data_IF_436579320263
#
_entry.id   IF_436579320263
#
_cell.length_a   1.000
_cell.length_b   1.000
_cell.length_c   1.000
_cell.angle_alpha   90.00
_cell.angle_beta   90.00
_cell.angle_gamma   90.00
#
_symmetry.space_group_name_H-M   'P 1'
#
loop_
_entity.id
_entity.type
_entity.pdbx_description
1 polymer ?
#
# COMPACT_ATOMS: atom_id res chain seq x y z
N UNK A 1 1.74 61.37 -50.70
CA UNK A 1 1.51 60.14 -50.87
C UNK A 1 2.35 58.92 -49.73
N UNK A 2 1.49 59.32 -48.53
CA UNK A 2 2.08 58.22 -47.38
C UNK A 2 1.56 56.79 -47.80
N UNK A 3 2.36 55.78 -47.63
CA UNK A 3 1.51 54.68 -47.94
C UNK A 3 1.55 54.27 -46.01
N UNK A 4 0.89 53.26 -45.56
CA UNK A 4 0.71 52.57 -44.49
C UNK A 4 1.07 51.22 -44.70
N UNK A 5 2.16 50.69 -44.17
CA UNK A 5 1.87 49.21 -44.01
C UNK A 5 1.29 48.76 -42.42
N UNK A 6 0.22 48.33 -42.85
CA UNK A 6 -0.32 47.59 -41.61
C UNK A 6 0.28 45.95 -41.51
N UNK A 7 1.47 45.78 -40.49
CA UNK A 7 2.06 44.83 -40.35
C UNK A 7 0.84 43.77 -39.16
N UNK A 8 0.25 42.64 -39.70
CA UNK A 8 -0.91 41.96 -38.55
C UNK A 8 0.53 40.88 -38.04
N UNK A 9 0.65 41.18 -36.81
CA UNK A 9 1.08 39.98 -36.05
C UNK A 9 -0.30 39.00 -35.71
N UNK A 10 0.35 37.95 -36.15
CA UNK A 10 -0.26 36.63 -36.26
C UNK A 10 0.50 36.01 -34.74
N UNK A 11 0.15 36.82 -33.34
CA UNK A 11 -0.01 35.73 -32.12
C UNK A 11 -0.25 34.34 -32.29
N UNK A 12 0.45 33.17 -32.45
CA UNK A 12 0.06 31.99 -33.00
C UNK A 12 0.03 31.84 -30.86
N UNK A 13 -1.00 31.78 -30.51
CA UNK A 13 -0.86 31.00 -28.71
C UNK A 13 -0.85 29.36 -28.96
N UNK A 14 0.64 28.98 -28.62
CA UNK A 14 0.78 27.70 -28.49
C UNK A 14 0.38 27.16 -27.00
N UNK A 15 -1.14 27.02 -27.26
CA UNK A 15 -1.72 25.61 -26.37
C UNK A 15 -0.72 24.56 -25.68
N UNK A 16 0.32 25.14 -25.03
CA UNK A 16 0.69 23.55 -24.07
C UNK A 16 -0.26 22.84 -23.82
N UNK A 17 -0.29 21.70 -24.31
CA UNK A 17 -1.56 20.72 -24.00
C UNK A 17 -0.49 20.24 -22.85
N UNK A 18 -0.26 20.29 -21.61
CA UNK A 18 0.14 19.63 -20.28
C UNK A 18 -0.94 18.75 -20.25
N UNK A 19 -0.61 17.52 -20.47
CA UNK A 19 -1.31 15.78 -20.28
C UNK A 19 -1.48 16.29 -18.91
N UNK A 20 -2.53 16.42 -18.68
CA UNK A 20 -3.53 16.36 -16.93
C UNK A 20 -3.52 14.78 -16.96
N UNK A 21 -2.15 13.91 -16.16
CA UNK A 21 -2.58 12.81 -15.99
C UNK A 21 -4.07 12.56 -15.16
N UNK A 22 -4.86 11.69 -15.98
CA UNK A 22 -5.98 11.99 -15.31
C UNK A 22 -5.67 10.36 -14.10
N UNK A 23 -5.98 11.33 -12.94
CA UNK A 23 -5.96 10.54 -11.45
C UNK A 23 -6.85 9.52 -11.40
N UNK A 24 -6.61 8.19 -11.35
CA UNK A 24 -7.58 7.26 -10.99
C UNK A 24 -8.37 7.54 -9.88
N UNK A 25 -9.58 7.03 -9.42
CA UNK A 25 -10.59 6.98 -8.55
C UNK A 25 -9.76 7.12 -7.37
N UNK A 26 -8.97 5.98 -7.34
CA UNK A 26 -8.26 5.69 -5.87
C UNK A 26 -7.26 6.87 -5.56
N UNK A 27 -6.86 7.66 -5.99
CA UNK A 27 -6.08 8.98 -6.18
C UNK A 27 -6.85 9.89 -5.95
N UNK A 28 -7.37 10.17 -6.23
CA UNK A 28 -8.52 11.31 -5.64
C UNK A 28 -8.68 11.23 -4.34
N UNK A 29 -8.62 10.76 -3.83
CA UNK A 29 -9.08 10.32 -2.17
C UNK A 29 -7.71 10.48 -1.54
N UNK A 30 -7.60 12.03 -1.17
CA UNK A 30 -6.52 12.58 -0.57
C UNK A 30 -6.55 12.49 0.62
N UNK A 31 -5.36 12.48 1.90
CA UNK A 31 -5.84 13.30 3.13
C UNK A 31 -5.13 14.43 3.27
N UNK A 32 -5.42 15.67 3.19
CA UNK A 32 -5.42 17.09 2.69
C UNK A 32 -5.01 17.57 4.11
N UNK A 33 -3.93 18.76 4.68
CA UNK A 33 -3.84 19.46 6.22
C UNK A 33 -4.94 20.34 5.98
N UNK A 34 -5.48 20.24 5.52
CA UNK A 34 -6.56 21.49 5.77
C UNK A 34 -7.62 20.43 6.64
N UNK A 35 -8.25 19.21 5.85
CA UNK A 35 -9.12 18.05 6.35
C UNK A 35 -8.27 17.52 7.83
N UNK A 36 -7.17 17.64 7.87
CA UNK A 36 -6.61 16.85 9.45
C UNK A 36 -6.78 18.18 10.68
N UNK A 37 -6.51 19.74 10.28
CA UNK A 37 -6.64 20.96 10.66
C UNK A 37 -7.72 21.04 11.75
N UNK A 38 -8.93 20.50 10.44
CA UNK A 38 -10.21 21.05 11.26
C UNK A 38 -10.83 19.35 12.25
N UNK A 39 -10.02 18.13 12.75
CA UNK A 39 -10.01 17.28 13.45
C UNK A 39 -10.11 17.89 14.82
N UNK A 40 -10.65 17.27 15.75
CA UNK A 40 -10.44 17.37 17.35
C UNK A 40 -8.84 17.17 17.20
N UNK A 41 -8.60 17.98 18.22
CA UNK A 41 -5.99 18.22 18.91
C UNK A 41 -6.30 16.50 18.46
N UNK A 42 -7.02 15.96 19.45
CA UNK A 42 -6.41 14.53 19.85
C UNK A 42 -6.15 13.49 18.20
N UNK A 43 -7.48 13.68 17.51
CA UNK A 43 -7.65 13.15 16.06
C UNK A 43 -6.48 13.80 15.33
N UNK A 44 -6.47 14.95 15.48
CA UNK A 44 -5.20 15.55 13.77
C UNK A 44 -3.95 14.83 14.24
N UNK A 45 -3.58 15.34 15.84
CA UNK A 45 -2.58 14.64 16.22
C UNK A 45 -1.76 12.82 15.70
N UNK A 46 -2.78 12.06 15.38
CA UNK A 46 -2.82 10.74 15.34
C UNK A 46 -3.01 10.74 13.42
N UNK A 47 -2.94 11.71 12.90
CA UNK A 47 -3.02 11.74 11.43
C UNK A 47 -2.08 12.89 10.80
N UNK A 48 -1.78 14.30 11.59
CA UNK A 48 -0.96 14.97 10.94
C UNK A 48 0.30 14.67 10.61
N UNK A 49 0.76 15.87 9.13
CA UNK A 49 1.72 15.28 8.24
C UNK A 49 3.22 15.61 9.09
N UNK A 50 4.46 15.07 8.59
CA UNK A 50 5.50 15.07 9.08
C UNK A 50 6.45 16.67 10.18
N UNK A 51 6.05 17.34 8.74
CA UNK A 51 6.44 19.03 9.12
C UNK A 51 5.76 19.86 9.85
N UNK A 52 4.13 19.46 10.16
CA UNK A 52 3.34 19.85 11.57
C UNK A 52 3.96 19.77 12.55
N UNK A 53 4.57 19.05 13.15
CA UNK A 53 5.30 18.90 14.38
C UNK A 53 6.32 20.07 14.98
N UNK A 54 6.99 20.66 14.16
CA UNK A 54 7.82 21.83 13.92
C UNK A 54 7.15 22.58 14.93
N UNK A 55 5.57 22.71 14.97
CA UNK A 55 4.91 24.24 15.43
C UNK A 55 3.57 23.52 16.45
N UNK A 56 4.11 22.54 16.84
CA UNK A 56 3.04 22.01 18.27
C UNK A 56 4.27 22.24 19.45
N UNK A 57 4.18 22.92 20.03
CA UNK A 57 4.90 23.77 20.94
C UNK A 57 3.78 22.60 22.23
N UNK A 58 4.96 21.63 22.59
CA UNK A 58 4.70 20.64 23.80
C UNK A 58 4.41 19.35 23.18
N UNK A 59 4.54 18.75 22.17
CA UNK A 59 5.01 17.55 21.82
C UNK A 59 6.94 17.33 22.38
N UNK A 60 6.56 16.13 23.03
CA UNK A 60 8.29 15.78 23.57
C UNK A 60 8.59 15.18 21.98
N UNK A 61 9.32 16.46 21.47
CA UNK A 61 9.91 16.37 20.11
C UNK A 61 10.79 15.40 20.04
N UNK A 62 10.63 14.12 19.37
CA UNK A 62 11.27 12.52 19.52
C UNK A 62 12.92 13.22 18.82
N UNK A 63 13.43 13.19 20.12
CA UNK A 63 14.94 13.55 19.62
C UNK A 63 15.36 12.57 18.86
N UNK A 64 15.71 12.40 17.70
CA UNK A 64 16.53 11.51 17.24
C UNK A 64 17.49 10.84 17.55
N UNK A 65 18.00 11.27 18.56
CA UNK A 65 19.16 10.78 19.66
C UNK A 65 18.73 9.90 20.12
N UNK A 66 17.47 9.26 20.06
CA UNK A 66 17.09 8.18 21.61
C UNK A 66 16.70 6.67 20.21
N UNK A 67 17.55 5.89 20.57
CA UNK A 67 17.94 4.29 19.09
C UNK A 67 16.71 3.44 20.16
N UNK A 68 15.55 4.16 20.24
CA UNK A 68 14.59 2.94 21.11
C UNK A 68 13.99 2.47 19.69
N UNK A 69 13.70 1.04 20.61
CA UNK A 69 12.64 0.45 19.90
C UNK A 69 11.53 0.66 19.23
N UNK A 70 11.26 0.29 18.12
CA UNK A 70 9.67 0.81 17.60
C UNK A 70 8.67 -0.13 18.62
N UNK A 71 7.43 0.84 19.04
CA UNK A 71 6.41 0.15 19.73
C UNK A 71 5.81 -1.09 19.33
N UNK A 72 5.44 -2.11 20.08
CA UNK A 72 5.04 -3.04 19.45
C UNK A 72 3.54 -3.48 20.33
N UNK A 73 2.91 -4.86 20.00
CA UNK A 73 1.68 -5.01 20.75
C UNK A 73 1.19 -4.88 21.95
N UNK A 74 2.78 -5.36 22.74
CA UNK A 74 2.87 -5.28 24.72
C UNK A 74 3.46 -4.28 24.67
N UNK A 75 3.89 -2.99 24.49
CA UNK A 75 4.69 -1.86 25.09
C UNK A 75 3.12 -0.93 25.87
N UNK A 76 3.87 -0.45 26.64
CA UNK A 76 2.60 0.53 27.18
C UNK A 76 2.15 1.91 26.43
N UNK A 77 2.87 2.13 25.22
CA UNK A 77 2.35 3.34 24.34
C UNK A 77 2.22 2.50 22.95
N UNK A 78 1.87 1.42 23.15
CA UNK A 78 0.94 1.00 21.54
C UNK A 78 -0.46 1.54 21.61
N UNK A 79 -1.45 1.90 20.19
CA UNK A 79 -1.94 2.59 19.84
C UNK A 79 -3.26 1.87 20.65
N UNK A 80 -3.93 2.50 21.50
CA UNK A 80 -5.40 2.20 22.26
C UNK A 80 -6.42 1.82 21.42
N UNK A 81 -7.07 1.23 22.08
CA UNK A 81 -8.32 0.49 21.15
C UNK A 81 -9.08 1.52 20.69
N UNK A 82 -9.38 2.82 21.27
CA UNK A 82 -9.71 4.28 21.12
C UNK A 82 -9.20 4.57 19.66
N UNK A 83 -7.82 4.57 19.32
CA UNK A 83 -6.59 5.34 18.47
C UNK A 83 -7.07 4.41 16.86
N UNK A 84 -7.18 3.14 17.75
CA UNK A 84 -7.28 2.17 16.64
C UNK A 84 -8.41 2.54 15.84
N UNK A 85 -10.19 2.70 16.59
CA UNK A 85 -10.80 2.86 16.15
C UNK A 85 -11.10 4.51 15.34
N UNK A 86 -10.35 5.06 15.74
CA UNK A 86 -10.54 6.47 15.21
C UNK A 86 -9.46 6.49 13.75
N UNK A 87 -8.81 5.20 13.82
CA UNK A 87 -7.85 5.60 13.06
C UNK A 87 -8.95 4.62 11.85
N UNK A 88 -9.98 3.57 12.49
CA UNK A 88 -11.07 2.86 11.39
C UNK A 88 -11.74 3.66 10.59
N UNK A 89 -11.87 4.70 11.58
CA UNK A 89 -13.12 5.63 10.92
C UNK A 89 -12.55 6.63 9.66
N UNK A 90 -11.33 7.04 9.75
CA UNK A 90 -10.42 7.85 8.87
C UNK A 90 -10.04 7.15 7.55
N UNK A 91 -10.19 5.43 7.59
CA UNK A 91 -10.16 4.72 6.23
C UNK A 91 -11.18 4.99 5.42
N UNK A 92 -10.89 4.64 4.24
CA UNK A 92 -12.00 4.13 3.00
C UNK A 92 -13.34 3.69 3.38
N UNK A 93 -12.89 2.67 3.94
CA UNK A 93 -13.93 2.01 4.91
C UNK A 93 -13.63 1.34 6.13
N UNK A 94 -14.60 1.47 7.58
CA UNK A 94 -14.28 0.43 8.44
C UNK A 94 -13.31 -0.86 8.41
N UNK A 95 -13.87 -1.70 7.15
CA UNK A 95 -13.57 -2.99 7.10
C UNK A 95 -12.00 -2.70 6.53
N UNK A 96 -11.13 -1.85 6.25
CA UNK A 96 -10.13 -1.67 5.76
C UNK A 96 -9.24 -1.96 6.52
N UNK A 97 -9.28 -1.36 8.10
CA UNK A 97 -8.48 -1.84 9.30
C UNK A 97 -8.67 -3.69 10.04
N UNK A 98 -7.61 -4.03 9.53
CA UNK A 98 -8.16 -5.65 9.84
C UNK A 98 -6.65 -6.17 10.60
N UNK A 99 -7.65 -6.63 11.88
CA UNK A 99 -6.30 -7.32 12.97
C UNK A 99 -6.01 -8.61 12.47
N UNK A 100 -4.94 -9.01 12.47
CA UNK A 100 -4.56 -10.31 11.69
C UNK A 100 -4.97 -11.38 12.16
N UNK A 101 -5.75 -12.46 11.56
CA UNK A 101 -5.66 -13.78 12.21
C UNK A 101 -4.87 -14.58 10.77
N UNK A 102 -4.03 -15.32 11.42
CA UNK A 102 -3.11 -16.15 10.28
C UNK A 102 -3.88 -16.94 9.87
N UNK A 103 -4.42 -17.51 8.28
CA UNK A 103 -4.94 -18.48 7.66
C UNK A 103 -5.01 -19.85 8.24
N UNK A 104 -4.00 -20.12 8.48
CA UNK A 104 -3.59 -21.66 8.97
C UNK A 104 -4.04 -21.68 11.08
N UNK A 105 -4.71 -20.75 11.64
CA UNK A 105 -5.41 -20.65 12.96
C UNK A 105 -6.45 -21.92 13.03
N UNK A 106 -7.34 -21.83 11.86
CA UNK A 106 -8.44 -22.96 11.39
C UNK A 106 -8.41 -24.11 11.65
N UNK A 107 -6.72 -24.71 12.05
CA UNK A 107 -6.28 -26.13 12.33
C UNK A 107 -5.74 -26.41 13.57
N UNK A 108 -6.09 -25.01 14.42
CA UNK A 108 -5.71 -25.13 16.02
C UNK A 108 -6.73 -24.65 16.74
N UNK A 109 -6.50 -25.04 18.20
CA UNK A 109 -7.37 -24.39 19.44
C UNK A 109 -8.76 -24.69 18.84
N UNK A 110 -9.42 -24.06 19.93
CA UNK A 110 -11.22 -24.18 19.80
C UNK A 110 -11.67 -23.61 18.60
N UNK A 111 -11.21 -23.05 17.47
CA UNK A 111 -11.95 -22.91 16.37
C UNK A 111 -11.44 -24.03 15.05
N UNK A 112 -11.03 -25.03 15.95
CA UNK A 112 -9.91 -25.96 14.89
C UNK A 112 -11.43 -26.51 14.02
N UNK A 113 -10.80 -26.73 12.76
CA UNK A 113 -12.00 -27.63 11.68
C UNK A 113 -10.89 -28.07 10.80
N UNK A 114 -10.99 -29.95 11.16
CA UNK A 114 -9.96 -30.71 10.26
C UNK A 114 -10.72 -30.42 8.82
N UNK A 115 -11.52 -30.26 8.18
CA UNK A 115 -11.99 -30.44 7.03
C UNK A 115 -11.56 -28.93 6.74
N UNK A 116 -11.58 -27.95 7.10
CA UNK A 116 -11.43 -26.54 6.51
C UNK A 116 -9.60 -26.46 6.95
N UNK A 117 -8.88 -27.12 7.65
CA UNK A 117 -7.68 -27.14 7.75
C UNK A 117 -6.89 -27.88 6.64
N UNK A 118 -7.43 -29.50 6.02
CA UNK A 118 -7.29 -30.14 4.81
C UNK A 118 -7.51 -29.51 3.86
N UNK A 119 -8.52 -28.27 3.74
CA UNK A 119 -8.84 -27.73 2.31
C UNK A 119 -7.76 -26.57 1.99
N UNK A 120 -7.36 -26.34 3.35
CA UNK A 120 -5.91 -25.11 3.22
C UNK A 120 -4.60 -25.41 2.92
N UNK A 121 -4.48 -26.57 3.58
CA UNK A 121 -3.03 -27.40 3.68
C UNK A 121 -3.37 -27.86 1.84
N UNK A 122 -4.12 -28.22 1.76
CA UNK A 122 -4.06 -28.97 -0.36
C UNK A 122 -3.70 -28.03 -1.14
N UNK A 123 -4.05 -26.54 -0.63
CA UNK A 123 -3.41 -25.39 -1.39
C UNK A 123 -2.28 -24.53 -0.68
N UNK A 124 -1.94 -24.80 -0.15
CA UNK A 124 -0.83 -24.23 0.69
C UNK A 124 0.51 -24.17 -0.25
N UNK A 125 0.44 -24.87 -0.83
CA UNK A 125 1.95 -24.75 -2.36
C UNK A 125 1.06 -23.45 -3.40
N UNK A 126 -0.09 -23.33 -3.26
CA UNK A 126 -0.77 -22.18 -4.23
C UNK A 126 0.03 -20.64 -4.24
N UNK A 127 0.94 -20.24 -4.65
CA UNK A 127 0.88 -18.80 -4.16
C UNK A 127 -0.77 -17.70 -4.19
N UNK A 128 -1.20 -18.10 -4.74
CA UNK A 128 -2.45 -17.16 -4.42
C UNK A 128 -3.06 -17.06 -3.15
N UNK A 129 -3.00 -18.05 -2.52
CA UNK A 129 -3.57 -18.23 -1.40
C UNK A 129 -2.83 -17.37 -0.21
N UNK A 130 -1.99 -16.99 -0.42
CA UNK A 130 -0.88 -16.14 0.53
C UNK A 130 -1.06 -14.88 -0.22
N UNK A 131 -0.96 -14.40 -1.60
CA UNK A 131 -0.99 -12.92 -1.91
C UNK A 131 -2.25 -12.64 -1.84
N UNK A 132 -3.41 -13.22 -1.56
CA UNK A 132 -4.80 -12.56 -1.75
C UNK A 132 -5.10 -12.30 -0.24
N UNK A 133 -4.45 -12.79 0.73
CA UNK A 133 -4.58 -12.23 2.22
C UNK A 133 -3.92 -11.61 2.55
N UNK A 134 -4.14 -10.88 3.41
CA UNK A 134 -3.93 -9.26 3.99
C UNK A 134 -2.03 -9.43 4.68
N UNK A 135 -2.06 -10.40 5.17
CA UNK A 135 -0.45 -10.53 6.18
C UNK A 135 0.35 -11.75 5.83
N UNK A 136 -0.36 -12.93 5.07
CA UNK A 136 0.47 -14.15 4.47
C UNK A 136 1.52 -13.14 3.15
N UNK A 137 2.20 -14.00 3.40
CA UNK A 137 3.95 -13.84 2.52
C UNK A 137 4.05 -15.50 1.53
N UNK A 138 4.74 -15.19 1.00
CA UNK A 138 5.43 -16.63 -0.08
C UNK A 138 6.16 -17.40 0.43
N UNK A 139 7.30 -16.60 1.39
CA UNK A 139 8.19 -17.61 2.24
C UNK A 139 7.94 -17.48 3.38
N UNK A 140 7.03 -18.40 4.29
CA UNK A 140 6.62 -18.72 5.38
C UNK A 140 7.96 -18.38 6.73
N UNK A 141 9.28 -18.80 6.07
CA UNK A 141 10.07 -18.63 6.71
C UNK A 141 10.10 -17.51 7.60
N UNK A 142 10.45 -16.45 6.93
CA UNK A 142 10.21 -14.65 7.51
C UNK A 142 8.91 -14.29 8.58
N UNK A 143 7.88 -15.66 8.05
CA UNK A 143 6.95 -15.53 9.33
C UNK A 143 7.22 -16.37 10.98
N UNK A 144 8.33 -17.23 10.61
CA UNK A 144 8.70 -17.81 11.36
C UNK A 144 8.17 -19.03 11.90
N UNK A 145 7.51 -19.94 10.89
CA UNK A 145 6.37 -21.09 10.87
C UNK A 145 5.79 -21.15 11.79
N UNK A 146 5.35 -20.23 12.53
CA UNK A 146 4.59 -20.31 14.13
C UNK A 146 3.08 -20.69 13.60
N UNK A 147 2.52 -20.31 12.78
CA UNK A 147 1.14 -20.54 12.40
C UNK A 147 1.09 -21.26 11.36
N UNK A 148 1.57 -22.25 11.12
CA UNK A 148 1.53 -23.37 10.00
C UNK A 148 0.40 -24.39 9.70
N UNK A 149 -0.18 -25.15 8.52
CA UNK A 149 -0.84 -26.56 8.74
C UNK A 149 0.07 -27.65 8.98
N UNK A 150 -0.37 -28.11 9.92
CA UNK A 150 0.49 -29.15 10.79
C UNK A 150 0.52 -30.29 9.18
N UNK A 151 -0.22 -30.43 8.31
CA UNK A 151 0.57 -31.63 7.47
C UNK A 151 1.34 -31.34 6.53
N UNK A 152 1.33 -29.81 6.73
CA UNK A 152 2.91 -28.94 5.21
C UNK A 152 3.79 -28.43 6.25
N UNK A 153 3.79 -28.23 7.75
CA UNK A 153 5.05 -28.02 8.64
C UNK A 153 5.17 -28.26 9.91
N UNK A 154 5.56 -29.07 10.41
CA UNK A 154 5.60 -29.88 11.78
C UNK A 154 5.69 -28.56 13.02
N UNK A 155 4.45 -27.48 12.66
CA UNK A 155 3.72 -26.54 13.33
C UNK A 155 3.31 -27.05 14.92
N UNK A 156 3.35 -26.80 16.29
CA UNK A 156 2.66 -27.39 16.95
C UNK A 156 1.50 -26.23 17.60
N UNK A 157 1.41 -25.17 17.07
CA UNK A 157 0.43 -24.07 17.70
C UNK A 157 0.95 -23.00 16.57
N UNK A 158 -0.11 -22.21 16.95
CA UNK A 158 -0.82 -20.94 16.03
C UNK A 158 -0.48 -19.91 16.77
N UNK A 159 0.50 -18.88 16.38
CA UNK A 159 1.37 -17.21 16.87
C UNK A 159 1.03 -16.78 15.86
N UNK A 160 1.27 -15.51 15.77
CA UNK A 160 1.17 -14.18 14.88
C UNK A 160 2.49 -14.84 14.28
N UNK A 161 4.08 -14.72 15.32
CA UNK A 161 5.01 -14.82 14.97
C UNK A 161 5.24 -13.59 13.90
N UNK A 162 5.97 -13.76 13.08
CA UNK A 162 6.50 -13.02 12.02
C UNK A 162 5.08 -11.97 10.87
N UNK A 163 4.38 -12.41 11.43
CA UNK A 163 2.79 -11.74 10.69
C UNK A 163 2.49 -10.34 11.81
N UNK A 164 2.33 -9.15 10.98
CA UNK A 164 1.89 -7.84 11.11
C UNK A 164 0.84 -7.83 12.46
N UNK A 165 0.31 -6.74 13.21
CA UNK A 165 -0.66 -7.37 13.89
C UNK A 165 -1.54 -6.32 13.36
N UNK A 166 -1.34 -5.51 12.71
CA UNK A 166 -2.91 -5.09 11.62
C UNK A 166 -2.31 -4.84 10.70
N UNK A 167 -3.00 -4.35 9.75
CA UNK A 167 -3.25 -4.32 8.36
C UNK A 167 -4.32 -3.46 7.96
N UNK A 168 -3.98 -2.57 7.05
CA UNK A 168 -4.97 -1.52 6.10
C UNK A 168 -5.07 -2.30 4.66
N UNK A 169 -6.00 -2.60 4.43
CA UNK A 169 -6.56 -3.11 3.53
C UNK A 169 -6.38 -1.60 2.18
N UNK A 170 -5.34 -0.78 1.56
CA UNK A 170 -5.14 0.37 0.91
C UNK A 170 -6.59 -0.20 -0.06
N UNK A 171 -7.32 0.87 -0.29
CA UNK A 171 -8.04 1.61 -1.48
C UNK A 171 -7.76 2.82 -2.51
N UNK A 172 -6.90 3.39 -1.39
CA UNK A 172 -7.04 4.96 -2.15
C UNK A 172 -5.85 5.59 -1.38
N UNK A 173 -5.42 6.52 -1.94
CA UNK A 173 -4.19 7.40 -1.12
C UNK A 173 -4.53 7.88 -0.08
N UNK A 174 -5.32 8.17 0.31
CA UNK A 174 -5.72 8.81 1.80
C UNK A 174 -5.17 7.95 2.68
N UNK A 175 -6.08 6.26 2.29
CA UNK A 175 -6.05 4.89 3.04
C UNK A 175 -4.17 5.25 3.46
N UNK A 176 -3.36 4.86 2.30
CA UNK A 176 -1.98 5.06 2.48
C UNK A 176 -1.47 6.21 3.40
N UNK A 177 -1.92 7.60 2.99
CA UNK A 177 -1.17 8.29 3.92
C UNK A 177 -1.54 8.26 5.25
N UNK A 178 -3.25 7.67 5.57
CA UNK A 178 -3.43 7.94 7.42
C UNK A 178 -2.62 6.77 7.44
N UNK A 179 -2.55 5.76 7.02
CA UNK A 179 -1.01 4.53 7.51
C UNK A 179 -0.22 4.89 7.90
N UNK A 180 0.38 5.76 6.92
CA UNK A 180 1.80 6.45 6.90
C UNK A 180 2.14 7.25 8.20
N UNK A 181 1.23 8.17 8.23
CA UNK A 181 1.45 9.46 9.20
C UNK A 181 0.79 8.76 10.81
N UNK A 182 -0.28 7.53 10.90
CA UNK A 182 -0.78 6.99 12.02
C UNK A 182 0.86 6.06 13.04
N UNK A 183 1.30 5.48 11.79
CA UNK A 183 2.35 4.63 12.10
C UNK A 183 3.47 5.53 12.35
N UNK A 184 4.03 7.02 11.58
CA UNK A 184 4.96 7.79 12.11
C UNK A 184 4.89 8.04 13.74
N UNK A 185 3.81 8.92 13.72
CA UNK A 185 2.82 9.56 14.92
C UNK A 185 2.59 8.28 16.03
N UNK A 186 2.44 7.67 16.29
CA UNK A 186 2.72 6.38 16.87
C UNK A 186 3.96 5.73 17.39
N UNK A 187 4.59 5.96 16.72
CA UNK A 187 5.79 5.14 16.63
C UNK A 187 6.26 3.86 16.58
N UNK A 188 5.31 3.15 15.57
CA UNK A 188 4.97 1.94 15.09
C UNK A 188 5.86 1.37 14.30
N UNK A 189 6.49 0.05 14.24
CA UNK A 189 7.15 -0.54 12.84
C UNK A 189 6.16 -0.90 11.86
N UNK A 190 6.35 0.38 10.57
CA UNK A 190 5.59 0.15 9.55
C UNK A 190 6.34 -0.69 8.39
N UNK A 191 5.69 -1.79 7.88
CA UNK A 191 5.82 -2.27 6.50
C UNK A 191 4.66 -2.44 6.00
N UNK A 192 4.79 -2.52 4.15
CA UNK A 192 4.11 -2.47 3.00
C UNK A 192 4.43 -3.28 2.52
N UNK A 193 3.10 -4.70 2.13
CA UNK A 193 2.58 -5.83 1.26
C UNK A 193 2.08 -5.40 0.06
N UNK A 194 2.66 -5.68 -0.83
CA UNK A 194 1.85 -5.92 -2.12
C UNK A 194 1.27 -7.14 -2.05
N UNK A 195 2.54 -8.53 -3.06
CA UNK A 195 1.94 -9.59 -3.17
C UNK A 195 2.53 -10.50 -2.37
N UNK A 196 3.51 -10.10 -1.54
CA UNK A 196 4.23 -10.51 -0.67
C UNK A 196 5.86 -11.84 -0.91
N UNK A 197 5.67 -11.64 -2.20
CA UNK A 197 6.96 -12.39 -2.49
C UNK A 197 8.34 -12.25 -2.29
N UNK A 198 8.71 -10.97 -1.79
CA UNK A 198 10.04 -10.60 -1.26
C UNK A 198 11.39 -11.84 -0.27
N UNK A 199 12.24 -11.81 -0.74
CA UNK A 199 12.97 -12.74 -0.51
C UNK A 199 13.77 -12.34 0.79
N UNK A 200 13.95 -10.93 1.58
CA UNK A 200 14.11 -10.47 2.11
C UNK A 200 13.73 -9.89 3.36
N UNK A 201 11.95 -10.64 3.69
CA UNK A 201 11.16 -10.55 4.56
C UNK A 201 10.27 -8.98 4.86
N UNK A 202 10.96 -8.53 4.15
CA UNK A 202 10.09 -7.07 4.09
C UNK A 202 8.98 -6.82 3.53
N UNK A 203 8.26 -7.63 3.54
CA UNK A 203 6.72 -7.43 3.43
C UNK A 203 5.96 -7.74 4.60
N UNK A 204 6.59 -8.17 5.72
CA UNK A 204 6.27 -8.89 6.81
C UNK A 204 6.61 -8.35 8.21
N UNK A 205 6.58 -8.58 9.52
CA UNK A 205 7.11 -8.36 10.66
C UNK A 205 6.77 -7.84 12.16
N UNK A 206 7.14 -8.92 12.96
CA UNK A 206 6.81 -9.29 14.12
C UNK A 206 5.99 -7.71 14.93
N UNK A 207 5.03 -7.94 15.41
CA UNK A 207 4.36 -6.71 15.69
C UNK A 207 4.07 -5.70 15.09
N UNK A 208 4.26 -5.54 13.76
CA UNK A 208 4.06 -4.48 12.69
C UNK A 208 2.76 -4.27 12.60
N UNK A 209 2.53 -2.66 11.68
CA UNK A 209 1.78 -2.38 11.23
C UNK A 209 1.72 -1.86 9.89
N UNK A 210 1.01 -2.94 8.99
CA UNK A 210 0.97 -3.02 7.33
C UNK A 210 0.00 -2.02 6.76
N UNK A 211 0.63 -1.89 5.68
CA UNK A 211 0.03 -1.45 4.62
C UNK A 211 0.08 -2.39 3.18
N UNK A 212 -1.58 -3.05 2.95
CA UNK A 212 -1.38 -3.84 1.83
C UNK A 212 -2.28 -2.77 0.46
N UNK A 213 -1.25 -2.94 -0.24
CA UNK A 213 -1.70 -1.87 -1.59
C UNK A 213 -2.32 -2.69 -2.52
N UNK A 214 -2.29 -4.10 -2.57
CA UNK A 214 -2.01 -4.89 -3.83
C UNK A 214 -3.95 -4.99 -4.51
N UNK A 215 -4.82 -4.36 -3.94
CA UNK A 215 -6.06 -3.91 -4.30
C UNK A 215 -6.19 -2.38 -5.20
N UNK A 216 -5.10 -2.11 -5.74
CA UNK A 216 -4.48 -1.26 -6.07
C UNK A 216 -4.61 -1.16 -7.82
N UNK A 217 -5.66 -1.73 -8.66
CA UNK A 217 -5.41 -2.33 -9.82
C UNK A 217 -5.92 -1.79 -10.85
N UNK A 218 -5.98 -0.49 -11.21
CA UNK A 218 -6.64 0.31 -12.26
C UNK A 218 -5.02 0.37 -13.29
N UNK A 219 -5.63 0.57 -14.42
CA UNK A 219 -4.86 0.61 -15.27
C UNK A 219 -5.35 1.58 -16.58
N UNK A 220 -4.67 2.35 -16.93
CA UNK A 220 -4.74 3.37 -18.12
C UNK A 220 -3.76 3.53 -19.13
N UNK A 221 -4.37 3.27 -20.30
CA UNK A 221 -3.87 3.34 -21.34
C UNK A 221 -3.92 4.47 -22.05
N UNK A 222 -2.35 5.77 -22.64
CA UNK A 222 -2.72 6.97 -23.03
C UNK A 222 -1.63 6.40 -24.62
N UNK A 223 -2.31 6.71 -25.77
CA UNK A 223 -1.97 6.28 -27.08
C UNK A 223 -0.77 7.66 -27.16
N UNK A 224 -0.78 8.77 -26.70
CA UNK A 224 0.29 9.96 -27.00
C UNK A 224 0.48 10.62 -25.39
N UNK A 225 1.03 10.04 -24.47
CA UNK A 225 2.07 10.55 -23.37
C UNK A 225 2.94 11.50 -23.56
N UNK A 226 2.94 12.55 -22.98
CA UNK A 226 4.55 13.22 -22.70
C UNK A 226 4.78 13.36 -21.53
N UNK A 227 6.06 13.32 -21.12
CA UNK A 227 6.59 13.35 -19.99
C UNK A 227 7.55 14.65 -19.52
N UNK A 228 8.02 15.51 -18.41
CA UNK A 228 8.67 16.20 -18.63
C UNK A 228 10.40 15.74 -18.72
N UNK A 229 10.86 14.58 -19.13
CA UNK A 229 11.87 13.59 -19.67
C UNK A 229 11.74 14.25 -21.13
N UNK A 230 10.93 14.42 -22.01
CA UNK A 230 10.83 14.61 -23.45
C UNK A 230 10.55 13.38 -24.02
N UNK A 231 10.04 12.80 -23.24
CA UNK A 231 8.89 11.06 -23.62
C UNK A 231 7.56 11.88 -24.66
N UNK A 232 7.74 11.10 -25.58
CA UNK A 232 6.53 11.23 -26.75
C UNK A 232 6.11 10.08 -27.18
N UNK A 233 5.18 9.16 -26.64
CA UNK A 233 4.91 8.48 -27.16
C UNK A 233 3.27 7.22 -26.48
N UNK A 234 3.14 5.86 -27.07
CA UNK A 234 2.25 5.29 -25.87
C UNK A 234 3.05 5.01 -24.19
N UNK A 235 1.96 4.77 -23.79
CA UNK A 235 2.40 4.68 -22.01
C UNK A 235 1.06 4.10 -21.61
N UNK A 236 1.46 3.09 -20.48
CA UNK A 236 0.63 2.46 -19.21
C UNK A 236 0.53 3.13 -18.02
N UNK A 237 0.00 3.92 -17.54
CA UNK A 237 -0.33 4.28 -16.38
C UNK A 237 -1.09 2.36 -15.84
N UNK A 238 -0.34 2.42 -13.89
CA UNK A 238 -0.89 0.99 -13.48
C UNK A 238 -0.96 1.64 -12.21
N UNK A 239 -1.42 0.98 -11.39
CA UNK A 239 -1.42 1.27 -10.06
C UNK A 239 -0.90 0.35 -8.99
N UNK A 240 -0.27 0.19 -8.31
CA UNK A 240 0.87 -0.26 -7.37
C UNK A 240 0.36 -1.63 -7.31
N UNK A 241 -0.94 -2.40 -7.31
CA UNK A 241 -1.22 -3.11 -6.91
C UNK A 241 -1.36 -4.38 -8.24
N UNK A 242 -1.51 -3.98 -9.69
CA UNK A 242 -1.20 -4.61 -10.29
C UNK A 242 0.41 -5.48 -11.02
N UNK A 243 -0.09 -6.81 -10.89
CA UNK A 243 1.08 -7.88 -11.24
C UNK A 243 1.60 -7.91 -12.91
N UNK A 244 2.45 -8.01 -12.95
CA UNK A 244 3.38 -8.64 -14.46
C UNK A 244 2.12 -9.03 -15.42
N UNK A 245 1.71 -10.00 -14.98
CA UNK A 245 0.57 -10.96 -15.85
C UNK A 245 -0.88 -10.34 -16.44
N UNK A 246 -1.36 -9.25 -15.44
CA UNK A 246 -2.02 -8.49 -15.70
C UNK A 246 -1.74 -7.25 -16.31
N UNK A 247 -0.87 -6.91 -16.50
CA UNK A 247 -0.15 -5.82 -17.46
C UNK A 247 0.41 -6.03 -18.52
N UNK A 248 0.30 -7.24 -18.56
CA UNK A 248 0.74 -8.01 -20.20
C UNK A 248 -0.24 -8.40 -20.52
N UNK A 249 -1.60 -9.08 -20.33
CA UNK A 249 -2.73 -9.30 -21.20
C UNK A 249 -3.48 -7.53 -21.15
N UNK A 250 -3.07 -6.89 -20.33
CA UNK A 250 -3.95 -5.40 -20.62
C UNK A 250 -3.10 -4.23 -21.93
N UNK A 251 -1.74 -5.01 -22.20
CA UNK A 251 -0.81 -4.54 -23.13
C UNK A 251 -1.44 -5.03 -24.64
N UNK A 252 -1.51 -6.68 -24.28
CA UNK A 252 -1.58 -6.64 -25.71
C UNK A 252 -2.97 -7.03 -25.83
N UNK A 253 -3.96 -6.44 -24.95
CA UNK A 253 -5.53 -6.14 -25.95
C UNK A 253 -5.41 -4.85 -26.12
N UNK A 254 -4.61 -3.85 -25.91
CA UNK A 254 -3.80 -2.66 -26.49
C UNK A 254 -3.04 -2.43 -27.97
N UNK A 255 -2.76 -3.74 -28.21
CA UNK A 255 -1.97 -4.00 -29.41
C UNK A 255 -0.87 -3.44 -29.31
N UNK A 256 -0.27 -3.48 -27.78
CA UNK A 256 0.94 -2.81 -27.75
C UNK A 256 2.27 -3.57 -26.55
N UNK A 257 3.47 -3.46 -26.50
CA UNK A 257 4.49 -4.36 -25.63
C UNK A 257 4.71 -3.69 -24.52
N UNK A 258 4.55 -4.18 -23.64
CA UNK A 258 4.85 -3.40 -21.94
C UNK A 258 6.23 -4.21 -21.84
N UNK A 259 7.32 -3.71 -21.16
CA UNK A 259 8.23 -4.21 -20.49
C UNK A 259 8.16 -3.92 -19.23
N UNK A 260 8.23 -4.79 -18.26
CA UNK A 260 7.95 -5.38 -16.88
C UNK A 260 8.76 -6.55 -16.63
N UNK A 261 8.40 -7.01 -14.50
CA UNK A 261 8.85 -7.74 -14.39
C UNK A 261 8.95 -9.13 -14.96
N UNK A 262 9.12 -10.31 -14.40
CA UNK A 262 9.24 -11.46 -14.76
C UNK A 262 8.02 -12.55 -13.46
N UNK A 263 7.57 -13.34 -14.31
CA UNK A 263 6.64 -14.31 -13.10
C UNK A 263 5.21 -13.38 -12.78
N UNK A 264 4.63 -14.44 -12.35
CA UNK A 264 2.97 -14.50 -12.42
C UNK A 264 3.05 -13.83 -11.24
N UNK A 265 3.99 -13.81 -9.87
CA UNK A 265 3.58 -13.02 -8.97
C UNK A 265 4.01 -11.67 -8.66
N UNK A 266 4.75 -10.81 -9.33
CA UNK A 266 5.89 -9.89 -9.11
C UNK A 266 4.34 -8.84 -10.10
N UNK A 267 4.62 -7.62 -9.11
CA UNK A 267 4.41 -6.29 -9.54
C UNK A 267 4.70 -5.87 -10.69
N UNK A 268 4.38 -4.90 -11.10
CA UNK A 268 4.94 -4.07 -12.17
C UNK A 268 5.92 -3.24 -11.96
N UNK A 269 7.08 -3.57 -12.24
CA UNK A 269 8.30 -2.29 -11.96
C UNK A 269 7.86 -1.89 -13.79
N UNK A 270 7.51 -0.71 -13.81
CA UNK A 270 7.21 0.11 -14.93
C UNK A 270 8.84 0.34 -15.41
N UNK A 271 9.30 0.25 -17.12
CA UNK A 271 10.27 0.52 -17.18
C UNK A 271 9.40 1.20 -18.59
N UNK A 272 9.97 2.19 -19.59
CA UNK A 272 9.92 2.44 -20.68
C UNK A 272 9.00 1.67 -21.48
N UNK A 273 7.77 2.03 -21.97
CA UNK A 273 7.34 1.22 -22.99
C UNK A 273 7.76 1.52 -24.43
N UNK A 274 8.24 0.06 -24.98
CA UNK A 274 8.42 0.31 -26.35
C UNK A 274 7.71 0.10 -27.30
#
# INVERSE_FOLDING_TARGET
MASRVISVLFATTFLLATSHQTLFPFEQQQLTREYVASLPEEDALLFAFGDDFSEIEGSDTVNNTDKRCRYDPGHKKWPSARALTKLRKQLSSESALIATVPQASICYGTTKSDAQCQAMASNWTNSYTHIDDPAEVLSPLYQGLTCQPPSVYDSKSCTLGGYPSYVIKAKTVSDIQSGVNFARNDFLRLVVKNTGHDFAGKSTGYGAFSIWTHNLKDMQYFDNYVDDSGYKGPAIKAGAGVQAFELYKFANDKKVVAVAGEGQVRETEVGPIR
#
